data_IF_598666263187
#
_entry.id   IF_598666263187
#
_cell.length_a   1.000
_cell.length_b   1.000
_cell.length_c   1.000
_cell.angle_alpha   90.00
_cell.angle_beta   90.00
_cell.angle_gamma   90.00
#
_symmetry.space_group_name_H-M   'P 1'
#
loop_
_entity.id
_entity.type
_entity.pdbx_description
1 polymer ?
#
# COMPACT_ATOMS: atom_id res chain seq x y z
N UNK A 1 20.07 10.77 -5.11
CA UNK A 1 19.71 10.68 -3.67
C UNK A 1 20.14 8.68 -4.29
N UNK A 2 20.88 7.98 -3.18
CA UNK A 2 20.24 6.68 -3.37
C UNK A 2 19.80 5.72 -2.04
N UNK A 3 18.81 5.02 -2.13
CA UNK A 3 18.38 4.07 -1.06
C UNK A 3 19.11 2.84 -1.05
N UNK A 4 19.03 2.61 0.34
CA UNK A 4 20.51 0.97 0.69
C UNK A 4 19.57 -0.11 -0.51
N UNK A 5 18.26 -0.39 -0.25
CA UNK A 5 17.91 -1.30 -0.64
C UNK A 5 16.72 -0.51 -1.69
N UNK A 6 16.03 -1.48 -3.17
CA UNK A 6 14.94 -1.78 -3.47
C UNK A 6 13.59 -1.26 -2.49
N UNK A 7 12.48 -0.73 -3.28
CA UNK A 7 11.61 -0.25 -2.36
C UNK A 7 10.51 -1.00 -2.78
N UNK A 8 10.25 -1.91 -1.95
CA UNK A 8 8.41 -2.32 -2.00
C UNK A 8 7.43 -1.85 -1.46
N UNK A 9 6.40 -0.78 -2.21
CA UNK A 9 5.80 0.16 -2.21
C UNK A 9 4.50 -1.21 -2.06
N UNK A 10 3.44 -1.04 -1.38
CA UNK A 10 2.44 -1.88 -1.50
C UNK A 10 1.62 -1.27 -0.52
N UNK A 11 0.03 -1.70 -0.81
CA UNK A 11 -1.23 -1.29 -0.40
C UNK A 11 -2.32 -2.46 -0.70
N UNK A 12 -3.32 -2.17 0.24
CA UNK A 12 -4.40 -2.97 0.83
C UNK A 12 -5.66 -2.30 0.76
N UNK A 13 -6.57 -3.08 0.01
CA UNK A 13 -8.11 -2.89 0.08
C UNK A 13 -8.34 -3.72 0.92
N UNK A 14 -9.26 -3.14 2.17
CA UNK A 14 -10.05 -4.17 3.17
C UNK A 14 -10.88 -4.52 3.23
N UNK A 15 -11.62 -4.66 3.88
CA UNK A 15 -13.33 -4.94 4.36
C UNK A 15 -13.64 -3.49 5.16
N UNK A 16 -13.05 -3.22 5.86
CA UNK A 16 -13.42 -2.07 7.35
C UNK A 16 -11.54 -1.38 7.08
N UNK A 17 -12.09 0.11 7.32
CA UNK A 17 -10.66 1.14 7.48
C UNK A 17 -10.11 0.84 9.46
N UNK A 18 -10.66 0.23 9.72
CA UNK A 18 -10.21 -0.23 11.38
C UNK A 18 -9.81 -1.75 11.64
N UNK A 19 -8.20 -1.87 11.91
CA UNK A 19 -7.00 -3.07 11.84
C UNK A 19 -7.47 -3.82 12.96
N UNK A 20 -8.40 -3.95 13.32
CA UNK A 20 -9.31 -5.09 14.22
C UNK A 20 -10.27 -5.81 13.32
N UNK A 21 -11.07 -5.14 12.80
CA UNK A 21 -11.94 -5.33 11.99
C UNK A 21 -11.70 -5.66 10.56
N UNK A 22 -10.74 -4.96 10.06
CA UNK A 22 -10.22 -5.34 8.63
C UNK A 22 -10.08 -6.44 7.92
N UNK A 23 -10.81 -7.19 7.00
CA UNK A 23 -9.87 -8.42 6.22
C UNK A 23 -9.15 -8.01 4.96
N UNK A 24 -8.25 -8.21 4.70
CA UNK A 24 -7.92 -8.22 3.03
C UNK A 24 -8.50 -8.64 1.95
N UNK A 25 -8.77 -7.80 0.96
CA UNK A 25 -9.65 -8.32 -0.48
C UNK A 25 -8.93 -8.02 -1.58
N UNK A 26 -7.54 -7.68 -1.43
CA UNK A 26 -6.77 -6.87 -2.38
C UNK A 26 -4.91 -6.69 -1.98
N UNK A 27 -4.16 -7.55 -2.35
CA UNK A 27 -3.05 -6.68 -2.57
C UNK A 27 -2.14 -6.25 -3.72
N UNK A 28 -1.79 -5.24 -3.63
CA UNK A 28 -1.07 -4.76 -4.80
C UNK A 28 0.49 -4.17 -3.92
N UNK A 29 1.46 -4.32 -4.94
CA UNK A 29 3.00 -3.96 -5.00
C UNK A 29 3.35 -2.86 -5.81
N UNK A 30 4.58 -2.63 -5.93
CA UNK A 30 5.15 -2.27 -7.10
C UNK A 30 6.71 -2.20 -6.49
N UNK A 31 7.65 -2.99 -7.34
CA UNK A 31 9.02 -2.96 -6.42
C UNK A 31 9.70 -1.68 -7.55
N UNK A 32 10.23 -0.48 -6.75
CA UNK A 32 11.07 0.42 -7.31
C UNK A 32 12.10 0.23 -7.28
N UNK A 33 13.20 1.25 -8.25
CA UNK A 33 14.54 0.70 -8.16
C UNK A 33 14.98 2.07 -7.16
N UNK A 34 15.84 1.72 -5.84
CA UNK A 34 16.72 2.37 -5.11
C UNK A 34 17.49 3.46 -5.33
N UNK A 35 17.68 3.72 -6.85
CA UNK A 35 18.43 4.46 -7.00
C UNK A 35 17.41 5.67 -7.89
N UNK A 36 17.00 5.32 -8.87
CA UNK A 36 15.76 6.31 -9.33
C UNK A 36 14.37 6.34 -9.42
N UNK A 37 14.16 5.16 -8.44
CA UNK A 37 12.96 4.93 -7.96
C UNK A 37 11.72 4.85 -9.13
N UNK A 38 12.38 4.31 -10.28
CA UNK A 38 11.55 3.60 -11.39
C UNK A 38 10.77 2.40 -11.06
N UNK A 39 9.86 1.93 -11.13
CA UNK A 39 9.16 0.70 -10.88
C UNK A 39 9.61 -0.25 -12.07
N UNK A 40 10.09 -1.40 -11.18
CA UNK A 40 10.64 -2.90 -11.92
C UNK A 40 9.36 -3.37 -11.97
N UNK A 41 8.64 -3.79 -11.14
CA UNK A 41 7.94 -4.76 -11.01
C UNK A 41 6.63 -4.51 -10.71
N UNK A 42 5.66 -5.60 -11.10
CA UNK A 42 3.98 -5.02 -10.09
C UNK A 42 3.75 -6.48 -9.88
N UNK A 43 2.88 -6.13 -8.70
CA UNK A 43 2.10 -7.61 -8.28
C UNK A 43 0.62 -6.78 -7.79
N UNK A 44 -0.49 -7.94 -8.81
CA UNK A 44 -1.89 -7.05 -7.99
C UNK A 44 -2.82 -8.60 -7.81
N UNK A 45 -3.15 -8.62 -6.64
CA UNK A 45 -4.45 -9.78 -6.77
C UNK A 45 -5.15 -9.46 -5.58
N UNK A 46 -6.96 -9.89 -5.81
CA UNK A 46 -7.85 -10.10 -5.32
C UNK A 46 -7.35 -10.96 -4.20
N UNK A 47 -8.31 -11.16 -3.13
CA UNK A 47 -7.87 -12.15 -1.77
C UNK A 47 -9.48 -13.00 -1.94
N UNK A 48 -9.74 -14.06 -1.60
CA UNK A 48 -10.77 -14.59 -1.45
C UNK A 48 -11.49 -14.10 0.01
N UNK A 49 -12.41 -13.25 0.33
CA UNK A 49 -13.08 -12.66 1.52
C UNK A 49 -14.42 -12.71 1.46
N UNK A 50 -15.23 -13.55 2.47
CA UNK A 50 -16.38 -12.74 2.99
C UNK A 50 -16.48 -11.55 3.12
N UNK A 51 -17.60 -10.81 2.01
CA UNK A 51 -17.74 -9.44 2.68
C UNK A 51 -19.06 -9.33 3.61
N UNK A 52 -19.69 -10.31 4.14
CA UNK A 52 -20.88 -10.31 5.25
C UNK A 52 -20.01 -9.11 6.18
N UNK A 53 -20.61 -8.00 6.36
CA UNK A 53 -20.88 -7.36 7.73
C UNK A 53 -19.54 -5.72 7.43
N UNK A 54 -19.09 -6.42 5.96
CA UNK A 54 -17.84 -5.18 5.55
C UNK A 54 -18.58 -3.90 5.96
N UNK A 55 -17.70 -2.59 5.98
CA UNK A 55 -18.22 -1.07 6.04
C UNK A 55 -18.56 -0.63 4.85
N UNK A 56 -19.83 -0.45 4.66
CA UNK A 56 -20.42 -0.10 3.64
C UNK A 56 -19.83 1.52 2.99
N UNK A 57 -18.70 1.90 4.07
CA UNK A 57 -17.73 3.27 3.46
C UNK A 57 -16.75 2.27 2.51
N UNK A 58 -16.10 1.41 2.89
CA UNK A 58 -14.66 0.86 2.65
C UNK A 58 -15.27 0.39 1.01
N UNK A 59 -16.61 -0.64 1.20
CA UNK A 59 -16.86 -0.53 0.23
C UNK A 59 -17.32 0.45 -1.13
N UNK A 60 -17.30 1.54 -0.29
CA UNK A 60 -17.87 2.73 -1.57
C UNK A 60 -16.67 2.74 -2.06
N UNK A 61 -15.32 3.34 -1.38
CA UNK A 61 -14.08 3.55 -1.70
C UNK A 61 -14.14 2.56 -3.13
N UNK A 62 -13.32 0.89 -2.76
CA UNK A 62 -12.86 0.00 -3.38
C UNK A 62 -13.07 -0.33 -4.85
N UNK A 63 -15.02 -0.17 -4.18
CA UNK A 63 -15.76 -0.72 -5.31
C UNK A 63 -15.76 -2.16 -5.72
N UNK A 64 -14.72 -3.08 -5.07
CA UNK A 64 -14.83 -4.38 -5.01
C UNK A 64 -15.98 -5.48 -4.63
N UNK A 65 -16.58 -6.26 -5.10
CA UNK A 65 -17.78 -6.66 -5.22
C UNK A 65 -17.50 -8.30 -4.75
N UNK A 66 -18.92 -9.10 -4.17
CA UNK A 66 -18.14 -10.35 -3.62
C UNK A 66 -18.24 -11.16 -4.64
N UNK A 67 -18.97 -11.13 -6.12
CA UNK A 67 -18.30 -11.54 -7.25
C UNK A 67 -16.95 -11.61 -7.63
N UNK A 68 -16.34 -11.28 -7.23
CA UNK A 68 -14.85 -10.94 -7.62
C UNK A 68 -13.90 -11.25 -6.88
N UNK A 69 -14.79 -11.51 -5.42
CA UNK A 69 -13.59 -12.36 -4.47
C UNK A 69 -14.02 -13.93 -4.72
N UNK A 70 -14.98 -14.27 -5.03
CA UNK A 70 -15.45 -15.66 -4.86
C UNK A 70 -14.76 -17.06 -5.66
N UNK A 71 -14.15 -16.39 -6.38
CA UNK A 71 -13.18 -17.17 -7.72
C UNK A 71 -11.52 -16.69 -6.96
N UNK A 72 -11.44 -15.65 -6.39
CA UNK A 72 -10.07 -15.21 -6.04
C UNK A 72 -9.35 -16.10 -4.77
N UNK A 73 -7.90 -16.31 -5.24
CA UNK A 73 -7.10 -17.13 -4.57
C UNK A 73 -7.27 -16.94 -2.33
N UNK A 74 -6.90 -17.75 -2.58
CA UNK A 74 -7.15 -17.85 -0.42
C UNK A 74 -5.85 -16.79 -0.28
N UNK A 75 -6.21 -16.20 1.05
CA UNK A 75 -4.92 -15.15 1.69
C UNK A 75 -3.64 -15.60 1.42
N UNK A 76 -3.94 -17.06 2.01
CA UNK A 76 -2.21 -18.01 2.21
C UNK A 76 -1.86 -17.97 0.32
N UNK A 77 -2.30 -18.25 -0.30
CA UNK A 77 -1.83 -18.46 -1.72
C UNK A 77 -1.66 -17.28 -2.22
N UNK A 78 -2.15 -15.92 -2.13
CA UNK A 78 -1.74 -14.96 -2.16
C UNK A 78 -0.38 -14.78 -1.50
N UNK A 79 -0.18 -14.71 -0.51
CA UNK A 79 1.30 -13.95 0.56
C UNK A 79 1.99 -15.03 -0.36
N UNK A 80 2.07 -16.76 -0.40
CA UNK A 80 3.05 -17.41 -0.93
C UNK A 80 3.67 -16.93 -2.06
N UNK A 81 2.24 -16.78 -3.31
CA UNK A 81 2.81 -15.87 -4.68
C UNK A 81 3.85 -14.44 -4.42
N UNK A 82 3.55 -13.68 -3.40
CA UNK A 82 3.71 -12.73 -2.64
C UNK A 82 5.34 -12.98 -2.72
N UNK A 83 6.03 -13.67 -1.76
CA UNK A 83 7.05 -13.63 -1.12
C UNK A 83 7.64 -14.86 -2.53
N UNK A 84 7.34 -15.35 -3.45
CA UNK A 84 8.07 -15.87 -4.14
C UNK A 84 8.23 -15.04 -5.08
N UNK A 85 7.64 -14.15 -5.60
CA UNK A 85 8.10 -12.96 -6.51
C UNK A 85 8.75 -11.51 -6.03
N UNK A 86 8.71 -12.20 -4.69
CA UNK A 86 9.65 -10.27 -4.56
C UNK A 86 10.86 -10.70 -3.78
N UNK A 87 10.08 -11.64 -2.59
CA UNK A 87 11.74 -12.26 -1.38
C UNK A 87 11.08 -11.08 -0.46
N UNK A 88 12.22 -10.73 0.38
CA UNK A 88 12.35 -10.05 1.81
C UNK A 88 13.41 -9.28 1.85
N UNK A 89 14.66 -9.36 0.82
CA UNK A 89 15.25 -8.34 0.87
C UNK A 89 15.42 -7.29 0.54
N UNK A 90 14.45 -6.51 1.03
CA UNK A 90 13.42 -4.86 0.25
C UNK A 90 13.30 -4.11 1.56
N UNK A 91 13.66 -2.87 1.25
CA UNK A 91 12.73 -1.77 2.08
C UNK A 91 10.91 -1.53 1.69
N UNK A 92 10.28 -1.85 2.65
CA UNK A 92 8.88 -1.80 2.82
C UNK A 92 8.29 -0.79 2.66
N UNK A 93 7.18 -0.14 2.03
CA UNK A 93 6.85 1.17 1.84
C UNK A 93 5.42 0.94 1.37
N UNK A 94 4.63 2.24 2.69
CA UNK A 94 3.20 2.72 2.08
C UNK A 94 2.66 4.10 2.19
N UNK A 95 1.69 4.09 1.78
CA UNK A 95 1.20 5.63 2.00
C UNK A 95 0.57 5.38 3.74
N UNK A 96 0.50 4.38 4.53
CA UNK A 96 0.32 4.60 5.93
C UNK A 96 -0.14 3.20 6.45
N UNK A 97 1.16 3.11 7.25
CA UNK A 97 1.70 1.81 7.53
C UNK A 97 0.61 0.99 8.58
N UNK A 98 -0.09 1.71 9.08
CA UNK A 98 -0.90 1.37 10.56
C UNK A 98 -1.67 0.10 10.20
N UNK A 99 -2.62 0.09 8.64
CA UNK A 99 -2.79 -0.81 8.46
C UNK A 99 -2.52 -1.62 7.54
N UNK A 100 -1.67 -0.84 6.18
CA UNK A 100 -0.94 -2.22 5.40
C UNK A 100 -0.11 -3.23 6.11
N UNK A 101 0.87 -2.76 7.08
CA UNK A 101 1.75 -3.22 8.01
C UNK A 101 1.13 -4.54 8.65
N UNK A 102 0.33 -4.61 9.15
CA UNK A 102 -0.69 -5.39 10.18
C UNK A 102 -1.14 -6.39 9.17
N UNK A 103 -2.02 -6.17 7.95
CA UNK A 103 -2.34 -6.76 7.32
C UNK A 103 -1.02 -7.53 6.32
N UNK A 104 0.29 -7.36 5.98
CA UNK A 104 1.28 -7.87 5.47
C UNK A 104 1.58 -9.03 6.82
N UNK A 105 1.66 -8.48 7.99
CA UNK A 105 2.17 -9.37 9.21
C UNK A 105 1.32 -10.25 9.34
N UNK A 106 0.18 -10.72 9.50
CA UNK A 106 -0.95 -11.36 9.76
C UNK A 106 -0.65 -12.71 8.62
N UNK A 107 -0.76 -12.12 7.43
CA UNK A 107 -0.68 -12.88 6.41
C UNK A 107 0.67 -13.44 6.38
N UNK A 108 1.64 -13.22 6.94
CA UNK A 108 3.00 -14.02 6.55
C UNK A 108 3.20 -14.83 7.78
N UNK A 109 2.58 -14.56 8.91
CA UNK A 109 2.93 -15.31 10.23
C UNK A 109 1.26 -16.27 9.68
N UNK A 110 0.05 -15.99 9.14
CA UNK A 110 -0.62 -17.67 8.56
C UNK A 110 -0.13 -18.44 7.34
N UNK A 111 1.15 -18.48 7.22
CA UNK A 111 1.88 -18.99 6.19
C UNK A 111 2.96 -19.57 6.62
N UNK A 112 3.36 -19.40 8.49
CA UNK A 112 4.59 -19.20 8.85
C UNK A 112 6.02 -18.75 8.68
N UNK A 113 6.04 -17.72 8.35
CA UNK A 113 6.72 -16.56 7.95
C UNK A 113 7.44 -15.39 9.20
N UNK A 114 8.13 -15.13 9.73
CA UNK A 114 8.01 -13.51 10.32
C UNK A 114 8.28 -12.20 9.73
N UNK A 115 7.47 -11.56 10.21
CA UNK A 115 7.47 -10.36 9.28
C UNK A 115 9.09 -9.33 9.88
N UNK A 116 9.59 -9.96 10.60
CA UNK A 116 10.94 -9.58 11.08
C UNK A 116 11.81 -9.83 9.55
N UNK A 117 12.03 -10.81 8.92
CA UNK A 117 12.54 -11.24 7.66
C UNK A 117 12.61 -9.74 6.89
N UNK A 118 11.46 -8.59 6.73
CA UNK A 118 12.22 -7.85 5.99
C UNK A 118 13.09 -6.49 6.41
N UNK A 119 12.72 -6.54 8.03
CA UNK A 119 13.01 -5.28 9.04
C UNK A 119 11.62 -4.99 9.15
N UNK A 120 12.68 -4.23 10.69
CA UNK A 120 11.17 -3.22 11.53
C UNK A 120 11.06 -1.72 11.19
N UNK A 121 11.92 -1.23 10.04
CA UNK A 121 11.52 -0.32 9.57
C UNK A 121 11.08 -0.53 8.32
N UNK A 122 10.44 0.95 8.14
CA UNK A 122 9.22 1.40 6.70
C UNK A 122 9.57 2.44 6.28
N UNK A 123 9.09 2.83 5.45
CA UNK A 123 8.96 4.16 4.56
C UNK A 123 7.79 4.70 4.55
N UNK A 124 7.03 5.18 5.70
CA UNK A 124 5.80 5.92 6.01
C UNK A 124 5.66 7.09 4.73
N UNK A 125 4.87 7.26 3.97
CA UNK A 125 4.82 8.53 2.92
C UNK A 125 4.00 9.53 3.26
N UNK A 126 2.69 9.22 4.25
CA UNK A 126 2.08 10.25 4.38
C UNK A 126 2.68 11.43 5.77
N UNK A 127 3.78 10.95 6.42
CA UNK A 127 4.22 11.99 7.94
C UNK A 127 5.12 12.91 6.25
N UNK A 128 5.80 12.07 5.40
CA UNK A 128 6.50 12.80 4.65
C UNK A 128 6.32 13.63 3.43
N UNK A 129 4.94 13.35 3.16
CA UNK A 129 4.27 14.28 2.48
C UNK A 129 3.75 15.15 3.16
N UNK A 130 3.12 15.31 4.78
CA UNK A 130 2.85 16.40 5.15
C UNK A 130 3.88 17.31 5.63
N UNK A 131 4.94 16.64 5.87
CA UNK A 131 6.06 17.52 6.56
C UNK A 131 6.61 18.55 5.23
N UNK A 132 6.52 17.59 4.30
CA UNK A 132 6.71 18.77 2.94
C UNK A 132 5.87 19.95 2.70
N UNK A 133 4.37 19.58 2.81
CA UNK A 133 3.67 20.52 2.81
C UNK A 133 3.90 21.46 3.92
N UNK A 134 4.06 21.11 5.20
CA UNK A 134 4.57 22.14 6.56
C UNK A 134 5.60 23.20 6.03
N UNK A 135 6.60 22.90 5.36
CA UNK A 135 7.58 23.31 5.08
C UNK A 135 7.57 24.77 4.19
N UNK A 136 6.20 24.53 3.22
CA UNK A 136 5.67 25.12 1.66
C UNK A 136 4.70 25.83 2.87
N UNK A 137 4.84 26.05 4.02
CA UNK A 137 3.46 26.78 4.64
C UNK A 137 1.84 26.39 4.50
N UNK A 138 2.01 25.27 3.79
CA UNK A 138 0.39 24.40 3.77
C UNK A 138 0.04 23.35 5.13
N UNK A 139 0.55 23.60 5.92
CA UNK A 139 0.06 22.90 7.04
C UNK A 139 -1.36 22.38 7.55
N UNK A 140 -2.23 22.85 7.11
CA UNK A 140 -3.54 22.98 7.08
C UNK A 140 -4.27 21.51 6.11
N UNK A 141 -3.18 21.28 5.26
CA UNK A 141 -3.67 19.97 4.33
C UNK A 141 -3.23 18.75 5.08
N UNK A 142 -4.01 18.30 5.67
CA UNK A 142 -4.17 17.28 6.58
C UNK A 142 -4.66 15.77 5.67
N UNK A 143 -5.66 15.70 4.99
CA UNK A 143 -6.61 14.84 4.48
C UNK A 143 -5.52 14.27 3.00
N UNK A 144 -5.60 13.33 2.75
CA UNK A 144 -4.48 12.57 1.86
C UNK A 144 -5.10 12.57 0.68
N UNK A 145 -6.28 13.27 0.32
CA UNK A 145 -6.78 13.51 -0.89
C UNK A 145 -6.32 14.94 -1.03
N UNK A 146 -6.17 15.85 -0.63
CA UNK A 146 -5.46 17.41 -0.57
C UNK A 146 -4.12 17.20 -0.74
N UNK A 147 -3.52 16.32 0.16
CA UNK A 147 -1.97 16.04 -0.33
C UNK A 147 -1.89 15.70 -1.86
N UNK A 148 -2.42 14.75 -1.96
CA UNK A 148 -2.51 14.04 -3.52
C UNK A 148 -2.68 15.33 -4.56
N UNK A 149 -3.34 16.40 -4.31
CA UNK A 149 -4.32 17.33 -5.13
C UNK A 149 -3.05 18.26 -5.38
N UNK A 150 -1.94 18.94 -3.95
CA UNK A 150 -1.14 19.70 -3.81
C UNK A 150 0.24 19.22 -4.61
N UNK A 151 0.39 17.35 -4.63
CA UNK A 151 1.80 17.18 -5.52
C UNK A 151 1.15 17.20 -6.43
N UNK A 152 0.08 17.61 -7.22
CA UNK A 152 -0.46 17.61 -8.76
C UNK A 152 -1.10 15.79 -9.12
N UNK A 153 -0.82 15.29 -8.31
CA UNK A 153 -2.08 13.97 -8.90
C UNK A 153 -3.36 14.24 -9.31
N UNK A 154 -3.77 13.39 -10.25
CA UNK A 154 -5.40 13.24 -10.38
C UNK A 154 -5.89 12.67 -9.42
N UNK A 155 -7.10 13.24 -9.26
CA UNK A 155 -8.38 12.77 -8.48
C UNK A 155 -8.37 11.36 -8.80
N UNK A 156 -8.49 10.65 -7.22
CA UNK A 156 -8.51 9.25 -7.43
C UNK A 156 -10.24 9.12 -7.51
N UNK A 157 -10.58 8.02 -8.83
CA UNK A 157 -12.02 7.51 -8.74
C UNK A 157 -11.94 6.09 -7.87
N UNK A 158 -12.94 4.65 -8.31
CA UNK A 158 -12.74 3.90 -7.10
C UNK A 158 -11.35 4.17 -6.57
N UNK A 159 -10.52 3.49 -5.44
CA UNK A 159 -9.54 2.91 -5.41
C UNK A 159 -8.90 1.62 -5.80
N UNK A 160 -8.14 1.56 -5.94
CA UNK A 160 -7.14 0.36 -6.73
C UNK A 160 -6.41 0.35 -6.05
N UNK A 161 -5.71 -0.99 -5.63
CA UNK A 161 -4.57 -0.97 -4.65
C UNK A 161 -3.29 -0.76 -5.30
N UNK A 162 -3.28 -1.10 -6.89
CA UNK A 162 -2.12 -1.32 -7.46
C UNK A 162 -1.93 0.44 -8.02
N UNK A 163 -3.01 1.29 -8.47
CA UNK A 163 -2.72 2.57 -8.58
C UNK A 163 -2.76 3.39 -7.29
N UNK A 164 -3.45 2.95 -6.12
CA UNK A 164 -2.67 3.78 -5.13
C UNK A 164 -0.91 3.25 -4.26
N UNK A 165 -0.52 2.54 -5.00
CA UNK A 165 0.87 2.43 -4.85
C UNK A 165 1.74 3.24 -5.69
N UNK A 166 0.89 3.43 -7.24
CA UNK A 166 2.08 4.42 -7.99
C UNK A 166 1.54 5.69 -7.88
N UNK A 167 0.35 6.35 -7.10
CA UNK A 167 0.22 7.30 -6.60
C UNK A 167 0.92 7.90 -5.55
N UNK A 168 1.47 6.62 -4.44
CA UNK A 168 2.32 7.03 -3.53
C UNK A 168 3.70 7.03 -4.07
N UNK A 169 3.95 6.28 -4.89
CA UNK A 169 5.44 6.02 -5.59
C UNK A 169 5.73 7.58 -6.15
N UNK A 170 5.10 8.19 -6.60
CA UNK A 170 4.63 9.63 -7.36
C UNK A 170 5.30 10.72 -6.61
N UNK A 171 4.42 10.55 -5.45
CA UNK A 171 4.62 11.52 -3.94
C UNK A 171 6.37 11.39 -3.63
N UNK A 172 6.57 10.06 -3.47
CA UNK A 172 7.74 9.81 -2.85
C UNK A 172 8.65 10.19 -3.80
N UNK A 173 8.53 10.52 -5.29
CA UNK A 173 9.57 10.63 -6.08
C UNK A 173 9.97 12.00 -5.96
N UNK A 174 8.67 13.03 -5.99
CA UNK A 174 8.43 14.57 -5.89
C UNK A 174 9.32 14.80 -4.68
N UNK A 175 9.06 14.21 -3.65
CA UNK A 175 9.87 14.49 -2.19
C UNK A 175 11.31 14.25 -2.42
N UNK A 176 11.69 13.01 -3.20
CA UNK A 176 13.25 12.80 -3.04
C UNK A 176 13.89 13.95 -4.29
N UNK A 177 13.21 13.91 -5.80
CA UNK A 177 13.53 14.52 -6.94
C UNK A 177 13.45 16.26 -7.00
N UNK A 178 12.07 16.77 -6.54
CA UNK A 178 12.02 17.53 -7.05
C UNK A 178 12.66 18.81 -5.44
N UNK A 179 13.10 19.88 -6.21
CA UNK A 179 13.74 21.54 -5.10
C UNK A 179 12.29 22.20 -4.59
#
# INVERSE_FOLDING_TARGET
MKFKKDILMLDFETTDGRPPLAKPIQLAAILLDKDTLKEKKEFSSYIKQDMTGADPRASQVHGITQAQLDDAPSQNEVMQKFLDFFGTDLFLSTWTTALDMRMLEQMMVAIGHEFMEYNYHFLDIWPLAYVHCVKQGKGELFNSVKIFEEFGLPKRGNHDALEDCRHTAEVLRKIVFEK
#
